data_IF_986469174732
#
_entry.id   IF_986469174732
#
_cell.length_a   1.000
_cell.length_b   1.000
_cell.length_c   1.000
_cell.angle_alpha   90.00
_cell.angle_beta   90.00
_cell.angle_gamma   90.00
#
_symmetry.space_group_name_H-M   'P 1'
#
loop_
_entity.id
_entity.type
_entity.pdbx_description
1 polymer ?
#
# COMPACT_ATOMS: atom_id res chain seq x y z
N UNK A 1 -22.49 -12.79 -1.33
CA UNK A 1 -21.83 -12.12 -0.41
C UNK A 1 -20.28 -11.52 -0.87
N UNK A 2 -19.91 -10.18 -0.64
CA UNK A 2 -18.63 -10.36 -1.93
C UNK A 2 -17.38 -10.72 -0.79
N UNK A 3 -16.63 -11.09 -1.95
CA UNK A 3 -15.95 -11.72 -1.12
C UNK A 3 -14.79 -11.20 -0.83
N UNK A 4 -13.91 -11.34 0.23
CA UNK A 4 -13.02 -10.57 0.81
C UNK A 4 -11.56 -11.51 0.42
N UNK A 5 -10.73 -10.57 0.32
CA UNK A 5 -9.22 -10.76 0.23
C UNK A 5 -8.59 -10.59 1.31
N UNK A 6 -7.57 -11.77 1.33
CA UNK A 6 -6.55 -12.00 2.17
C UNK A 6 -5.79 -10.86 2.09
N UNK A 7 -5.22 -9.77 2.84
CA UNK A 7 -4.01 -9.19 3.11
C UNK A 7 -2.42 -9.65 3.48
N UNK A 8 -1.34 -9.30 2.55
CA UNK A 8 -0.08 -9.63 2.70
C UNK A 8 0.86 -8.23 2.82
N UNK A 9 1.52 -7.78 3.79
CA UNK A 9 2.25 -6.89 3.95
C UNK A 9 3.70 -7.29 3.45
N UNK A 10 4.26 -6.95 2.40
CA UNK A 10 5.91 -7.49 2.35
C UNK A 10 6.54 -6.87 3.71
N UNK A 11 7.76 -7.63 3.42
CA UNK A 11 8.90 -7.15 4.72
C UNK A 11 9.62 -5.55 4.09
N UNK A 12 9.21 -5.58 2.74
CA UNK A 12 9.30 -3.68 2.24
C UNK A 12 8.74 -2.90 2.71
N UNK A 13 7.66 -2.95 2.64
CA UNK A 13 6.31 -2.15 3.16
C UNK A 13 6.56 -1.94 4.61
N UNK A 14 6.69 -3.04 5.46
CA UNK A 14 6.28 -2.78 6.68
C UNK A 14 8.34 -2.13 7.16
N UNK A 15 9.31 -2.08 6.50
CA UNK A 15 10.31 -1.17 6.61
C UNK A 15 9.91 0.01 6.30
N UNK A 16 9.52 0.32 5.22
CA UNK A 16 8.80 1.86 4.73
C UNK A 16 7.76 2.69 5.65
N UNK A 17 7.02 1.47 6.54
CA UNK A 17 5.96 2.16 7.37
C UNK A 17 6.53 2.45 8.58
N UNK A 18 7.58 1.89 9.16
CA UNK A 18 8.78 2.18 10.45
C UNK A 18 9.70 3.19 9.85
N UNK A 19 10.27 3.39 8.62
CA UNK A 19 10.87 4.54 8.55
C UNK A 19 9.98 5.82 8.54
N UNK A 20 8.97 5.54 7.71
CA UNK A 20 7.95 6.79 7.60
C UNK A 20 7.49 7.09 9.34
N UNK A 21 7.06 6.55 10.28
CA UNK A 21 6.73 6.51 11.50
C UNK A 21 8.11 7.20 12.48
N UNK A 22 8.87 6.88 11.73
CA UNK A 22 10.30 7.03 12.68
C UNK A 22 10.90 8.78 12.24
N UNK A 23 10.38 8.69 10.97
CA UNK A 23 10.90 10.41 10.54
C UNK A 23 9.78 11.71 10.75
N UNK A 24 8.46 11.36 10.65
CA UNK A 24 7.31 11.93 11.31
C UNK A 24 7.58 12.46 12.52
N UNK A 25 7.73 11.19 13.40
CA UNK A 25 7.57 11.15 14.73
C UNK A 25 8.89 12.12 15.45
N UNK A 26 9.69 12.92 14.63
CA UNK A 26 11.11 13.91 14.96
C UNK A 26 10.04 14.70 15.31
N UNK A 27 9.29 15.43 14.26
CA UNK A 27 8.40 16.38 14.96
C UNK A 27 7.01 16.40 14.94
N UNK A 28 6.36 15.38 15.65
CA UNK A 28 5.42 15.16 16.48
C UNK A 28 5.21 13.71 16.29
N UNK A 29 5.12 13.00 17.41
CA UNK A 29 4.87 11.91 17.97
C UNK A 29 3.36 11.41 17.59
N UNK A 30 2.62 12.31 17.74
CA UNK A 30 0.98 12.02 17.61
C UNK A 30 0.64 12.16 16.15
N UNK A 31 1.29 13.12 15.41
CA UNK A 31 0.80 13.17 13.89
C UNK A 31 1.30 11.99 13.07
N UNK A 32 2.67 11.02 13.66
CA UNK A 32 3.24 9.85 13.42
C UNK A 32 2.20 8.74 13.31
N UNK A 33 1.46 9.03 14.63
CA UNK A 33 0.55 7.77 15.31
C UNK A 33 -0.67 7.83 14.24
N UNK A 34 -0.85 9.06 14.24
CA UNK A 34 -2.82 8.90 13.57
C UNK A 34 -1.88 9.07 12.11
N UNK A 35 -0.66 9.61 11.28
CA UNK A 35 -0.78 8.89 9.92
C UNK A 35 -0.21 7.30 9.66
N UNK A 36 -0.03 6.88 10.46
CA UNK A 36 0.38 5.05 10.64
C UNK A 36 -1.32 4.73 11.04
N UNK A 37 -1.66 5.06 11.54
CA UNK A 37 -3.38 4.31 11.40
C UNK A 37 -4.07 4.48 10.41
N UNK A 38 -3.97 5.69 10.27
CA UNK A 38 -4.68 6.18 8.34
C UNK A 38 -4.02 5.24 7.27
N UNK A 39 -2.78 4.98 7.09
CA UNK A 39 -2.50 3.67 6.42
C UNK A 39 -2.64 2.57 6.48
N UNK A 40 -2.91 1.95 7.47
CA UNK A 40 -3.28 1.23 8.05
C UNK A 40 -4.72 0.77 7.44
N UNK A 41 -5.37 1.39 7.81
CA UNK A 41 -6.74 1.56 7.96
C UNK A 41 -6.94 1.63 6.29
N UNK A 42 -6.20 2.50 5.42
CA UNK A 42 -6.29 2.25 3.97
C UNK A 42 -5.71 0.70 3.18
N UNK A 43 -4.69 0.47 4.01
CA UNK A 43 -4.74 -1.10 3.45
C UNK A 43 -5.64 -1.85 3.77
N UNK A 44 -6.48 -1.81 4.69
CA UNK A 44 -7.41 -2.82 5.68
C UNK A 44 -8.96 -2.78 4.50
N UNK A 45 -8.80 -1.20 4.01
CA UNK A 45 -10.24 -1.37 3.08
C UNK A 45 -10.09 -2.20 1.32
N UNK A 46 -8.54 -2.92 1.52
CA UNK A 46 -8.09 -3.44 0.05
C UNK A 46 -8.67 -4.14 0.50
N UNK A 47 -8.79 -5.23 1.71
CA UNK A 47 -9.33 -6.25 1.84
C UNK A 47 -10.84 -6.93 1.13
N UNK A 48 -12.02 -5.75 0.56
CA UNK A 48 -13.17 -5.69 -0.02
C UNK A 48 -13.25 -4.88 -1.52
N UNK A 49 -12.16 -4.24 -1.72
CA UNK A 49 -13.19 -3.21 -3.02
C UNK A 49 -11.02 -3.07 -3.28
N UNK A 50 -10.41 -3.96 -3.82
CA UNK A 50 -8.68 -3.59 -4.14
C UNK A 50 -8.91 -3.25 -5.97
N UNK A 51 -9.80 -3.67 -6.40
CA UNK A 51 -9.85 -3.01 -8.14
C UNK A 51 -10.05 -2.39 -8.45
N UNK A 52 -11.17 -0.88 -7.77
CA UNK A 52 -11.14 0.52 -8.34
C UNK A 52 -9.93 1.72 -8.93
N UNK A 53 -9.02 0.73 -7.41
CA UNK A 53 -7.55 1.79 -7.22
C UNK A 53 -6.52 1.89 -8.77
N UNK A 54 -6.15 2.81 -9.12
CA UNK A 54 -5.57 3.13 -10.29
C UNK A 54 -4.40 2.33 -10.66
N UNK A 55 -4.37 2.27 -11.32
CA UNK A 55 -2.98 1.10 -11.65
C UNK A 55 -1.80 1.84 -12.36
N UNK A 56 -0.89 1.48 -11.57
CA UNK A 56 0.54 1.99 -11.54
C UNK A 56 1.13 1.39 -12.71
N UNK A 57 1.54 0.19 -12.81
CA UNK A 57 2.05 -0.42 -14.10
C UNK A 57 1.19 -1.67 -14.49
N UNK A 58 0.57 -1.56 -15.64
CA UNK A 58 0.18 -3.16 -16.06
C UNK A 58 0.93 -4.18 -16.82
N UNK A 59 0.82 -4.87 -16.62
CA UNK A 59 1.55 -6.38 -17.47
C UNK A 59 0.42 -7.26 -18.44
N UNK A 60 0.92 -8.03 -18.76
CA UNK A 60 -0.22 -9.06 -19.62
C UNK A 60 -0.42 -9.75 -18.65
N UNK A 61 0.15 -10.17 -17.78
CA UNK A 61 -0.86 -11.14 -16.66
C UNK A 61 -1.32 -10.07 -15.00
N UNK A 62 -2.41 -10.62 -14.88
CA UNK A 62 -2.86 -9.44 -13.64
C UNK A 62 -2.23 -9.62 -12.50
N UNK A 63 -1.89 -10.95 -12.17
CA UNK A 63 -0.91 -10.91 -11.23
C UNK A 63 0.29 -10.27 -11.03
N UNK A 64 0.43 -9.59 -12.31
CA UNK A 64 1.70 -8.28 -12.37
C UNK A 64 1.50 -7.52 -12.35
N UNK A 65 -0.19 -6.75 -11.94
CA UNK A 65 -0.68 -5.15 -12.35
C UNK A 65 0.02 -4.65 -11.15
N UNK A 66 0.35 -3.64 -10.93
CA UNK A 66 0.86 -3.24 -9.89
C UNK A 66 -0.54 -1.84 -9.33
N UNK A 67 -0.89 -1.70 -8.71
CA UNK A 67 -2.22 -0.78 -8.04
C UNK A 67 -1.55 0.18 -7.70
N UNK A 68 -2.22 1.54 -7.19
CA UNK A 68 -2.03 2.34 -6.31
C UNK A 68 -2.95 2.74 -5.55
N UNK A 69 -3.09 3.41 -4.00
CA UNK A 69 -3.53 3.99 -3.81
C UNK A 69 -3.03 5.47 -2.81
N UNK A 70 -3.27 6.41 -3.03
CA UNK A 70 -3.01 7.69 -2.45
C UNK A 70 -3.39 8.09 -1.24
N UNK A 71 -2.84 8.14 0.25
CA UNK A 71 -3.38 8.66 1.37
C UNK A 71 -2.27 9.43 1.84
N UNK A 72 -3.13 10.35 2.00
CA UNK A 72 -1.94 11.95 2.37
C UNK A 72 -0.55 12.24 1.45
N UNK A 73 0.09 12.43 1.72
CA UNK A 73 1.37 12.37 0.98
C UNK A 73 1.92 11.23 0.51
N UNK A 74 1.68 10.05 0.73
CA UNK A 74 2.23 8.92 1.08
C UNK A 74 1.18 7.70 -0.31
N UNK A 75 1.99 6.86 -1.03
CA UNK A 75 1.31 5.99 -1.82
C UNK A 75 1.73 5.02 -1.80
N UNK A 76 0.57 3.95 -1.51
CA UNK A 76 0.47 2.37 -1.09
C UNK A 76 0.88 1.57 -2.58
N UNK A 77 1.44 0.79 -2.92
CA UNK A 77 1.31 -0.31 -3.90
C UNK A 77 1.01 -1.58 -3.66
N UNK A 78 0.34 -1.86 -4.76
CA UNK A 78 0.20 -3.62 -4.07
C UNK A 78 -0.33 -4.60 -5.42
N UNK A 79 -0.21 -5.54 -4.82
CA UNK A 79 -0.63 -6.61 -6.71
C UNK A 79 -2.05 -7.37 -6.15
N UNK A 80 -2.67 -7.92 -6.36
CA UNK A 80 -3.43 -8.59 -6.55
C UNK A 80 -3.63 -9.82 -6.94
N UNK A 81 -3.89 -11.19 -6.38
CA UNK A 81 -3.54 -12.07 -6.70
C UNK A 81 -4.50 -13.10 -6.94
N UNK A 82 -5.90 -13.25 -7.76
CA UNK A 82 -6.86 -13.56 -7.88
C UNK A 82 -6.70 -14.88 -7.66
N UNK A 83 -5.86 -15.49 -8.08
CA UNK A 83 -5.73 -17.28 -7.41
C UNK A 83 -5.44 -17.28 -6.56
N UNK A 84 -5.37 -16.52 -5.31
CA UNK A 84 -5.64 -16.70 -4.32
C UNK A 84 -6.36 -15.73 -3.49
N UNK A 85 -6.89 -14.93 -3.96
CA UNK A 85 -7.70 -14.16 -3.53
C UNK A 85 -7.02 -13.04 -2.40
N UNK A 86 -5.68 -12.52 -2.62
CA UNK A 86 -4.47 -11.73 -1.78
C UNK A 86 -4.38 -10.29 -2.46
N UNK A 87 -4.09 -9.82 -1.38
CA UNK A 87 -3.49 -8.61 -1.67
C UNK A 87 -2.44 -8.25 -1.61
N UNK A 88 -1.14 -8.23 -2.12
CA UNK A 88 0.46 -8.09 -1.68
C UNK A 88 0.63 -7.18 -1.29
N UNK A 89 0.85 -6.14 -0.50
CA UNK A 89 1.23 -4.68 -0.10
C UNK A 89 2.63 -4.70 -0.40
N UNK A 90 3.07 -4.12 -1.67
CA UNK A 90 4.65 -4.46 -2.12
C UNK A 90 5.77 -3.02 -1.38
N UNK A 91 5.08 -1.71 -1.05
CA UNK A 91 5.96 -0.75 -0.69
C UNK A 91 5.05 0.41 -0.53
N UNK A 92 5.44 1.32 0.70
CA UNK A 92 4.97 2.26 1.11
C UNK A 92 5.83 3.87 0.91
N UNK A 93 5.66 4.72 -0.65
CA UNK A 93 6.30 6.07 -0.73
C UNK A 93 5.56 6.91 -0.28
N UNK A 94 6.68 8.09 -0.66
CA UNK A 94 5.80 9.34 -0.41
C UNK A 94 5.93 9.54 -1.98
N UNK A 95 4.88 10.14 -2.16
CA UNK A 95 4.12 10.64 -3.57
C UNK A 95 4.94 11.55 -4.96
N UNK A 96 5.71 12.56 -3.81
CA UNK A 96 6.92 13.87 -4.29
C UNK A 96 8.04 13.07 -4.71
N UNK A 97 8.13 11.59 -4.53
CA UNK A 97 9.72 11.25 -4.79
C UNK A 97 9.20 10.20 -5.98
N UNK A 98 9.94 9.79 -7.14
CA UNK A 98 10.13 9.19 -8.13
C UNK A 98 9.37 7.86 -8.30
N UNK A 99 8.54 7.75 -8.88
CA UNK A 99 7.93 6.16 -9.05
C UNK A 99 8.71 5.69 -8.76
N UNK A 100 8.48 4.24 -8.27
CA UNK A 100 9.22 3.01 -8.30
C UNK A 100 9.27 2.42 -9.93
N UNK A 101 10.75 2.39 -10.21
CA UNK A 101 10.35 1.45 -11.67
C UNK A 101 10.45 -0.27 -11.65
N UNK A 102 10.56 -0.63 -10.38
CA UNK A 102 10.40 -2.17 -9.82
C UNK A 102 10.07 -2.10 -8.69
N UNK A 103 9.54 -3.23 -8.66
CA UNK A 103 8.54 -3.19 -7.34
C UNK A 103 9.15 -5.15 -6.78
#
# INVERSE_FOLDING_TARGET
MPLKYSITISPRAIADLNIIHAHVSISSPQSATSLIQDLFRAIDRLNELPHPHAIQSGRRKPSQTVRRVPIHRFVIYFRIDEATQTVNVLTVRHGSRQRPRRF
#
